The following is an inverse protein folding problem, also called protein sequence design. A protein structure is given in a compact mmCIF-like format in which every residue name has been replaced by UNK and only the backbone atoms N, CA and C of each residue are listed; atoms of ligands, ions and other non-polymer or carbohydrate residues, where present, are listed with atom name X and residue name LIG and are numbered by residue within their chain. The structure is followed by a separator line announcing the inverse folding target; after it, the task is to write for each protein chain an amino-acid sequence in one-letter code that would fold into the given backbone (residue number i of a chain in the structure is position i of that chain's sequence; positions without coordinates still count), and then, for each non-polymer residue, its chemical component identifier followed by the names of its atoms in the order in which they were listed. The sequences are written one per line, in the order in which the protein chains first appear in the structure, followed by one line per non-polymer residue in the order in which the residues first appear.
data_IF_201581541025
#
_entry.id   IF_201581541025
#
_cell.length_a   1.000
_cell.length_b   1.000
_cell.length_c   1.000
_cell.angle_alpha   90.00
_cell.angle_beta   90.00
_cell.angle_gamma   90.00
#
_symmetry.space_group_name_H-M   'P 1'
#
loop_
_entity.id
_entity.type
_entity.pdbx_description
1 polymer ?
#
# COMPACT_ATOMS: atom_id res chain seq x y z
N UNK A 1 5.74 -2.27 22.71
CA UNK A 1 6.20 -0.94 21.64
C UNK A 1 6.05 -1.99 20.10
N UNK A 2 5.15 -1.80 19.51
CA UNK A 2 4.97 -2.26 18.23
C UNK A 2 4.87 -0.86 17.19
N UNK A 3 5.91 -0.50 16.88
CA UNK A 3 6.67 1.12 15.82
C UNK A 3 4.92 0.82 14.85
N UNK A 4 4.55 1.83 15.10
CA UNK A 4 3.93 2.60 13.48
C UNK A 4 5.11 3.43 12.92
N UNK A 5 5.58 2.71 12.40
CA UNK A 5 6.07 3.10 10.98
C UNK A 5 5.22 4.38 10.27
N UNK A 6 5.48 5.37 10.97
CA UNK A 6 4.66 6.26 9.59
C UNK A 6 5.50 6.01 8.46
N UNK A 7 5.13 5.07 7.72
CA UNK A 7 5.27 4.97 6.11
C UNK A 7 5.02 5.61 6.17
N UNK A 8 5.18 7.19 5.20
CA UNK A 8 4.06 8.40 4.42
C UNK A 8 2.92 7.44 3.27
N UNK A 9 1.53 8.24 3.96
CA UNK A 9 0.82 7.44 3.01
C UNK A 9 0.82 7.83 1.47
N UNK A 10 1.14 6.45 0.97
CA UNK A 10 1.16 6.03 -0.08
C UNK A 10 -0.29 6.34 -1.40
N UNK A 11 -0.05 6.52 -2.39
CA UNK A 11 -1.06 6.83 -3.30
C UNK A 11 -1.11 5.47 -4.10
N UNK A 12 -2.27 4.85 -4.69
CA UNK A 12 -2.47 4.19 -5.82
C UNK A 12 -2.13 4.97 -7.23
N UNK A 13 -1.16 4.49 -8.11
CA UNK A 13 -0.99 5.25 -9.05
C UNK A 13 -1.79 4.80 -10.53
N UNK A 14 -2.94 4.19 -10.01
CA UNK A 14 -4.13 3.89 -11.15
C UNK A 14 -5.29 5.08 -11.04
N UNK A 15 -5.52 4.78 -9.45
CA UNK A 15 -6.89 5.69 -9.12
C UNK A 15 -6.59 6.92 -8.28
N UNK A 16 -5.52 6.65 -7.71
CA UNK A 16 -5.31 7.92 -6.68
C UNK A 16 -5.05 7.98 -5.79
N UNK A 17 -5.89 7.20 -5.01
CA UNK A 17 -6.93 6.94 -3.56
C UNK A 17 -5.37 6.64 -2.77
N UNK A 18 -5.32 6.97 -1.16
CA UNK A 18 -4.71 7.39 -0.58
C UNK A 18 -4.80 5.78 0.24
N UNK A 19 -3.30 5.40 0.25
CA UNK A 19 -3.36 3.65 1.04
C UNK A 19 -3.10 3.88 2.17
N UNK A 20 -3.85 3.85 3.18
CA UNK A 20 -3.44 4.08 4.85
C UNK A 20 -2.12 3.21 5.60
N UNK A 21 -2.02 2.00 5.24
CA UNK A 21 -1.06 0.97 5.44
C UNK A 21 -0.85 0.21 5.10
N UNK A 22 0.52 -0.85 4.95
CA UNK A 22 0.87 -2.30 4.20
C UNK A 22 0.34 -3.01 4.76
N UNK A 23 -0.66 -3.78 4.09
CA UNK A 23 -1.07 -5.19 5.08
C UNK A 23 0.31 -6.10 5.62
N UNK A 24 0.08 -6.00 6.80
CA UNK A 24 1.52 -6.78 7.62
C UNK A 24 1.24 -7.91 7.16
N UNK A 25 0.40 -9.35 6.56
CA UNK A 25 0.31 -10.71 6.44
C UNK A 25 1.07 -10.75 5.26
N UNK A 26 1.01 -9.93 3.95
CA UNK A 26 0.99 -10.47 2.73
C UNK A 26 2.59 -9.07 2.64
N UNK A 27 2.49 -8.51 2.76
CA UNK A 27 3.91 -7.04 3.09
C UNK A 27 3.83 -6.57 1.50
N UNK A 28 2.34 -6.52 1.05
CA UNK A 28 2.45 -5.61 0.14
C UNK A 28 1.25 -4.41 0.35
N UNK A 29 1.04 -3.47 -0.59
CA UNK A 29 0.11 -2.58 -0.07
C UNK A 29 -0.59 -3.16 -1.17
N UNK A 30 -2.58 -2.73 -0.52
CA UNK A 30 -3.30 -3.18 -1.56
C UNK A 30 -4.70 -1.62 -1.89
N UNK A 31 -4.77 -1.38 -2.84
CA UNK A 31 -5.62 -0.29 -3.01
C UNK A 31 -7.25 -0.80 -2.79
N UNK A 32 -8.05 -0.66 -1.95
CA UNK A 32 -9.71 -1.19 -1.83
C UNK A 32 -10.64 -0.27 -2.96
N UNK A 33 -9.91 0.33 -3.96
CA UNK A 33 -10.58 1.18 -4.87
C UNK A 33 -10.39 0.37 -6.22
N UNK A 34 -9.23 -0.11 -6.28
CA UNK A 34 -8.72 -0.71 -7.53
C UNK A 34 -8.62 -2.33 -7.45
N UNK A 35 -8.38 -2.76 -6.09
CA UNK A 35 -7.80 -4.13 -6.24
C UNK A 35 -6.31 -4.44 -6.25
N UNK A 36 -5.64 -3.37 -6.48
CA UNK A 36 -4.87 -3.07 -7.06
C UNK A 36 -3.47 -3.25 -6.00
N UNK A 37 -2.48 -4.49 -5.90
CA UNK A 37 -1.73 -4.86 -5.31
C UNK A 37 -0.47 -4.28 -5.26
N UNK A 38 0.61 -3.13 -4.89
CA UNK A 38 1.67 -2.85 -4.86
C UNK A 38 3.04 -3.23 -4.33
N UNK A 39 4.27 -3.34 -4.67
CA UNK A 39 5.17 -3.48 -3.71
C UNK A 39 5.68 -2.71 -2.65
N UNK A 40 7.00 -2.68 -1.67
CA UNK A 40 7.63 -1.97 -1.01
C UNK A 40 8.05 -0.95 -2.11
N UNK A 41 8.39 -0.73 -3.87
CA UNK A 41 8.98 0.68 -3.89
C UNK A 41 7.44 1.53 -4.95
N UNK A 42 5.95 0.73 -4.68
CA UNK A 42 5.28 1.15 -5.51
C UNK A 42 4.84 0.50 -6.63
N UNK A 43 6.04 -0.70 -7.40
CA UNK A 43 5.59 -0.61 -8.49
C UNK A 43 4.32 -1.81 -8.19
N UNK A 44 3.64 -2.08 -9.31
CA UNK A 44 2.52 -3.16 -9.33
C UNK A 44 2.86 -4.58 -9.58
N UNK A 45 2.23 -5.34 -8.52
CA UNK A 45 2.41 -6.75 -8.39
C UNK A 45 1.74 -7.51 -9.39
N UNK A 46 1.74 -7.93 -10.51
CA UNK A 46 0.67 -8.27 -11.53
C UNK A 46 0.87 -9.62 -11.00
#
# INVERSE_FOLDING_TARGET
MTGTRDEEPRRCPDCGAVLPERDPLIGWWLCDDCALALDDEGARLT
#
